data_IF_068661024262
#
_entry.id   IF_068661024262
#
_cell.length_a   1.000
_cell.length_b   1.000
_cell.length_c   1.000
_cell.angle_alpha   90.00
_cell.angle_beta   90.00
_cell.angle_gamma   90.00
#
_symmetry.space_group_name_H-M   'P 1'
#
loop_
_entity.id
_entity.type
_entity.pdbx_description
1 polymer ?
#
# COMPACT_ATOMS: atom_id res chain seq x y z
N UNK A 1 35.51 -6.66 1.19
CA UNK A 1 34.09 -7.58 2.16
C UNK A 1 32.95 -6.61 1.30
N UNK A 2 32.37 -7.31 0.41
CA UNK A 2 31.21 -6.85 -0.27
C UNK A 2 30.52 -6.01 1.15
N UNK A 3 29.89 -5.10 0.84
CA UNK A 3 28.82 -4.22 1.62
C UNK A 3 27.62 -4.23 1.80
N UNK A 4 27.16 -4.89 0.81
CA UNK A 4 25.39 -4.77 0.72
C UNK A 4 25.54 -6.79 0.45
N UNK A 5 24.28 -7.69 1.02
CA UNK A 5 23.24 -8.57 0.77
C UNK A 5 21.93 -8.06 -0.33
N UNK A 6 22.29 -8.01 -1.34
CA UNK A 6 20.96 -8.37 -2.65
C UNK A 6 20.13 -9.33 -2.47
N UNK A 7 18.56 -9.29 -2.02
CA UNK A 7 17.26 -10.43 -2.49
C UNK A 7 16.65 -10.15 -3.61
N UNK A 8 17.14 -10.92 -4.71
CA UNK A 8 16.31 -10.49 -5.64
C UNK A 8 14.90 -11.88 -5.73
N UNK A 9 13.92 -11.10 -6.16
CA UNK A 9 12.72 -12.35 -6.58
C UNK A 9 13.23 -13.88 -7.71
N UNK A 10 12.95 -14.64 -7.04
CA UNK A 10 13.32 -15.48 -8.43
C UNK A 10 11.95 -16.14 -9.43
N UNK A 11 11.66 -15.84 -10.09
CA UNK A 11 10.32 -16.49 -10.30
C UNK A 11 10.73 -17.48 -11.58
N UNK A 12 11.53 -17.11 -12.66
CA UNK A 12 12.37 -18.00 -13.46
C UNK A 12 13.87 -17.55 -14.26
N UNK A 13 14.57 -18.52 -14.72
CA UNK A 13 16.17 -18.48 -14.61
C UNK A 13 15.67 -16.40 -15.78
N UNK A 14 15.18 -16.26 -16.74
CA UNK A 14 15.22 -15.27 -17.55
C UNK A 14 15.08 -14.00 -17.13
N UNK A 15 13.99 -14.01 -16.30
CA UNK A 15 13.59 -12.72 -15.25
C UNK A 15 14.50 -12.48 -14.51
N UNK A 16 15.44 -13.81 -13.24
CA UNK A 16 16.35 -13.54 -12.68
C UNK A 16 17.35 -12.56 -12.78
N UNK A 17 17.57 -12.99 -14.46
CA UNK A 17 19.25 -12.71 -15.06
C UNK A 17 19.18 -11.14 -14.85
N UNK A 18 17.58 -10.86 -15.80
CA UNK A 18 17.67 -9.44 -15.93
C UNK A 18 17.76 -8.93 -14.81
N UNK A 19 17.05 -8.99 -13.95
CA UNK A 19 16.84 -8.73 -11.95
C UNK A 19 18.81 -8.31 -12.18
N UNK A 20 19.35 -9.64 -12.09
CA UNK A 20 20.88 -9.60 -12.02
C UNK A 20 21.83 -8.24 -12.53
N UNK A 21 21.39 -8.49 -14.05
CA UNK A 21 22.16 -7.29 -14.86
C UNK A 21 21.99 -5.82 -14.37
N UNK A 22 21.00 -5.10 -13.72
CA UNK A 22 20.76 -4.39 -12.97
C UNK A 22 21.67 -4.21 -11.89
N UNK A 23 22.97 -4.82 -11.45
CA UNK A 23 24.14 -4.48 -10.54
C UNK A 23 25.25 -4.61 -11.39
N UNK A 24 25.64 -5.51 -12.51
CA UNK A 24 26.32 -5.74 -13.00
C UNK A 24 27.46 -4.75 -12.62
N UNK A 25 27.22 -3.17 -12.70
CA UNK A 25 28.41 -2.14 -12.36
C UNK A 25 28.75 -2.06 -10.94
N UNK A 26 28.17 -2.51 -9.97
CA UNK A 26 27.88 -3.00 -9.14
C UNK A 26 28.38 -4.37 -8.33
N UNK A 27 29.14 -5.00 -8.72
CA UNK A 27 29.41 -6.13 -8.08
C UNK A 27 30.55 -6.25 -7.60
N UNK A 28 31.69 -5.42 -7.00
CA UNK A 28 32.63 -5.04 -6.22
C UNK A 28 31.50 -4.77 -4.38
N UNK A 29 30.47 -4.00 -4.93
CA UNK A 29 29.43 -3.31 -3.24
C UNK A 29 28.75 -5.02 -3.20
N UNK A 30 27.81 -5.69 -3.90
CA UNK A 30 26.97 -6.63 -3.82
C UNK A 30 27.22 -8.29 -3.94
N UNK A 31 26.70 -9.03 -2.68
CA UNK A 31 25.92 -10.06 -3.17
C UNK A 31 25.19 -10.30 -3.54
N UNK A 32 24.23 -11.13 -4.68
CA UNK A 32 22.85 -11.23 -4.83
C UNK A 32 22.75 -12.98 -4.78
N UNK A 33 21.30 -12.83 -4.24
CA UNK A 33 20.88 -14.34 -3.45
C UNK A 33 19.46 -14.09 -4.68
N UNK A 34 19.34 -15.32 -4.62
CA UNK A 34 18.06 -15.75 -4.96
C UNK A 34 16.74 -16.00 -4.57
N UNK A 35 15.87 -15.09 -4.37
CA UNK A 35 14.70 -15.42 -3.26
C UNK A 35 13.93 -16.14 -3.83
N UNK A 36 13.30 -17.41 -3.73
CA UNK A 36 12.16 -18.20 -4.50
C UNK A 36 10.93 -18.00 -3.64
N UNK A 37 10.80 -17.39 -2.19
CA UNK A 37 9.79 -17.40 -1.58
C UNK A 37 9.53 -15.59 -1.23
N UNK A 38 8.07 -15.80 -0.74
CA UNK A 38 7.46 -14.60 -1.11
C UNK A 38 8.19 -13.60 0.49
N UNK A 39 8.70 -12.26 0.18
CA UNK A 39 8.91 -11.23 1.11
C UNK A 39 7.82 -11.14 2.08
N UNK A 40 6.80 -11.66 2.00
CA UNK A 40 5.48 -10.98 2.65
C UNK A 40 5.36 -12.69 4.05
N UNK A 41 6.35 -13.68 3.96
CA UNK A 41 6.43 -14.77 4.95
C UNK A 41 7.27 -14.79 5.58
N UNK A 42 7.44 -14.91 7.32
CA UNK A 42 8.04 -14.65 7.98
C UNK A 42 9.02 -16.03 8.05
N UNK A 43 8.67 -16.65 7.55
CA UNK A 43 10.25 -17.95 7.46
C UNK A 43 11.15 -17.15 5.99
N UNK A 44 10.48 -16.39 5.12
CA UNK A 44 11.65 -15.74 4.05
C UNK A 44 12.41 -14.51 4.78
N UNK A 45 11.76 -14.20 5.86
CA UNK A 45 12.62 -12.80 6.73
C UNK A 45 13.56 -13.49 7.20
N UNK A 46 13.03 -14.61 8.28
CA UNK A 46 14.36 -15.56 8.65
C UNK A 46 15.19 -16.00 8.06
N UNK A 47 14.92 -16.79 7.43
CA UNK A 47 15.94 -17.02 6.13
C UNK A 47 16.53 -15.98 5.96
N UNK A 48 16.47 -14.77 5.32
CA UNK A 48 17.09 -13.52 5.25
C UNK A 48 18.03 -13.17 6.04
N UNK A 49 17.26 -13.13 7.47
CA UNK A 49 18.47 -12.43 8.42
C UNK A 49 19.63 -13.47 8.83
N UNK A 50 19.21 -15.16 8.75
CA UNK A 50 20.71 -15.89 8.98
C UNK A 50 21.33 -15.81 7.87
N UNK A 51 20.63 -15.99 6.40
CA UNK A 51 21.65 -15.79 5.12
C UNK A 51 23.00 -14.51 5.53
N UNK A 52 22.03 -13.15 5.39
CA UNK A 52 22.52 -11.79 5.46
C UNK A 52 23.57 -11.88 6.23
N UNK A 53 25.57 -11.58 5.74
CA UNK A 53 26.43 -11.27 6.34
C UNK A 53 27.24 -10.23 6.27
N UNK A 54 26.68 -9.08 5.51
CA UNK A 54 27.08 -7.58 4.97
C UNK A 54 26.63 -6.91 5.68
N UNK A 55 26.96 -5.45 5.84
CA UNK A 55 26.65 -4.52 6.69
C UNK A 55 25.09 -4.05 6.75
N UNK A 56 24.57 -4.36 5.21
CA UNK A 56 23.72 -4.02 4.64
C UNK A 56 22.88 -4.69 4.05
N UNK A 57 21.18 -4.80 3.62
CA UNK A 57 20.56 -5.95 2.94
C UNK A 57 19.62 -4.86 1.98
N UNK A 58 19.43 -5.18 0.84
CA UNK A 58 18.96 -4.44 -0.12
C UNK A 58 17.44 -5.82 -0.83
N UNK A 59 16.41 -5.10 -0.22
CA UNK A 59 15.22 -6.42 -0.61
C UNK A 59 14.80 -5.63 -1.90
N UNK A 60 14.43 -6.42 -3.27
CA UNK A 60 13.54 -6.14 -4.43
C UNK A 60 12.01 -6.58 -4.26
N UNK A 61 10.88 -5.79 -4.15
CA UNK A 61 9.87 -6.32 -3.39
C UNK A 61 8.42 -6.69 -4.72
N UNK A 62 9.52 -6.08 -6.06
CA UNK A 62 8.96 -6.53 -7.59
C UNK A 62 10.03 -7.55 -8.24
N UNK A 63 9.30 -8.30 -9.01
CA UNK A 63 9.69 -8.67 -10.56
C UNK A 63 10.29 -8.44 -11.32
N UNK A 64 10.20 -6.94 -11.46
CA UNK A 64 9.87 -6.36 -13.20
C UNK A 64 11.54 -5.73 -12.40
N UNK A 65 12.05 -5.72 -13.75
CA UNK A 65 13.09 -5.22 -14.32
C UNK A 65 13.34 -3.89 -13.70
N UNK A 66 14.74 -3.32 -13.68
CA UNK A 66 15.31 -2.12 -12.93
C UNK A 66 16.40 -2.04 -13.53
N UNK A 67 16.48 -0.34 -13.05
CA UNK A 67 17.94 0.46 -13.19
C UNK A 67 18.35 0.80 -12.57
N UNK A 68 19.12 0.53 -11.95
CA UNK A 68 19.93 1.57 -10.84
C UNK A 68 20.69 3.04 -11.66
N UNK A 69 20.91 3.70 -11.00
CA UNK A 69 21.16 5.41 -11.53
C UNK A 69 22.95 4.85 -11.12
N UNK A 70 23.45 6.18 -12.18
CA UNK A 70 25.04 6.32 -11.25
C UNK A 70 25.39 6.28 -10.10
N UNK A 71 26.12 5.57 -9.31
CA UNK A 71 26.03 5.54 -7.56
C UNK A 71 24.95 5.48 -6.73
N UNK A 72 23.99 4.96 -7.09
CA UNK A 72 22.92 5.08 -6.24
C UNK A 72 22.95 3.81 -4.99
N UNK A 73 23.98 2.79 -5.12
CA UNK A 73 24.06 2.27 -4.35
C UNK A 73 25.25 2.51 -3.31
N UNK A 74 26.00 3.46 -3.64
CA UNK A 74 27.12 4.24 -3.04
C UNK A 74 26.60 5.25 -2.18
N UNK A 75 25.64 6.03 -2.59
CA UNK A 75 24.62 7.22 -2.04
C UNK A 75 24.30 6.57 -1.05
N UNK A 76 23.24 5.38 -0.91
CA UNK A 76 22.59 4.81 -0.10
C UNK A 76 23.09 4.39 1.32
N UNK A 77 24.51 3.80 0.64
CA UNK A 77 25.12 3.34 2.18
C UNK A 77 26.05 4.65 2.63
N UNK A 78 26.52 5.69 1.64
CA UNK A 78 26.48 7.24 2.50
C UNK A 78 25.18 7.73 3.88
N UNK A 79 24.24 7.48 3.14
CA UNK A 79 23.34 8.04 3.55
C UNK A 79 22.60 7.27 4.58
N UNK A 80 22.94 5.63 5.22
CA UNK A 80 22.55 4.96 5.68
C UNK A 80 24.00 4.89 7.12
N UNK A 81 24.82 5.42 6.32
CA UNK A 81 26.08 5.54 7.75
C UNK A 81 25.94 7.21 8.19
N UNK A 82 25.62 7.88 7.70
CA UNK A 82 25.38 8.98 8.35
C UNK A 82 24.04 9.32 9.03
N UNK A 83 22.96 8.82 8.70
CA UNK A 83 21.55 8.80 9.19
C UNK A 83 21.63 7.66 10.69
N UNK A 84 21.98 6.48 10.20
CA UNK A 84 21.88 5.42 11.08
C UNK A 84 20.18 4.84 10.73
N UNK A 85 19.77 5.33 10.10
CA UNK A 85 18.24 4.86 9.95
C UNK A 85 18.33 3.00 9.21
N UNK A 86 17.36 2.39 9.92
CA UNK A 86 17.23 1.00 9.77
C UNK A 86 16.66 0.82 8.60
N UNK A 87 15.96 1.52 7.71
CA UNK A 87 15.37 1.57 6.38
C UNK A 87 15.67 2.84 5.51
N UNK A 88 16.26 2.79 4.37
CA UNK A 88 15.96 4.13 3.57
C UNK A 88 14.91 3.10 2.18
N UNK A 89 14.87 4.28 1.64
CA UNK A 89 13.99 4.07 0.77
C UNK A 89 13.87 5.79 -0.13
N UNK A 90 13.39 5.30 -1.74
CA UNK A 90 14.10 6.61 -2.55
C UNK A 90 12.62 6.91 -3.34
N UNK A 91 12.69 8.24 -4.09
CA UNK A 91 12.37 8.30 -5.05
C UNK A 91 12.97 7.56 -6.23
N UNK A 92 11.65 7.26 -7.47
CA UNK A 92 12.07 6.35 -8.45
C UNK A 92 11.45 7.15 -9.77
N UNK A 93 11.96 6.95 -11.06
CA UNK A 93 11.13 7.00 -11.76
C UNK A 93 10.09 5.53 -12.23
N UNK A 94 9.63 5.58 -13.43
CA UNK A 94 8.99 4.84 -13.85
C UNK A 94 8.87 4.63 -15.17
N UNK A 95 9.11 3.61 -15.79
CA UNK A 95 8.82 3.32 -17.63
C UNK A 95 7.28 2.90 -17.61
N UNK A 96 6.18 3.72 -18.52
CA UNK A 96 4.67 2.99 -18.86
C UNK A 96 4.79 3.60 -20.34
N UNK A 97 4.62 2.81 -21.07
CA UNK A 97 4.99 2.93 -22.22
C UNK A 97 5.44 3.76 -22.84
N UNK A 98 6.54 3.58 -22.71
CA UNK A 98 7.74 4.10 -22.96
C UNK A 98 7.76 5.15 -22.91
N UNK A 99 7.22 5.97 -22.03
CA UNK A 99 7.71 7.12 -21.26
C UNK A 99 7.83 7.03 -19.55
N UNK A 100 9.02 7.52 -19.53
CA UNK A 100 9.52 8.10 -18.19
C UNK A 100 8.36 9.28 -17.67
N UNK A 101 8.35 8.39 -16.28
CA UNK A 101 6.80 9.21 -15.55
C UNK A 101 7.87 9.66 -14.02
N UNK A 102 8.06 10.69 -13.65
CA UNK A 102 8.10 10.83 -12.15
C UNK A 102 7.72 9.85 -11.03
N UNK A 103 8.19 9.07 -10.43
CA UNK A 103 7.32 8.73 -9.16
C UNK A 103 8.01 9.03 -7.53
N UNK A 104 7.51 9.53 -7.27
CA UNK A 104 7.81 10.40 -5.73
C UNK A 104 7.36 9.63 -5.09
N UNK A 105 8.06 9.32 -3.62
CA UNK A 105 7.23 8.75 -2.98
C UNK A 105 7.61 9.74 -1.64
N UNK A 106 6.49 9.37 -0.22
CA UNK A 106 6.41 10.72 0.63
C UNK A 106 7.22 9.99 1.80
N UNK A 107 7.84 11.13 2.93
CA UNK A 107 8.48 10.71 4.13
C UNK A 107 7.11 9.89 4.70
N UNK A 108 8.16 8.92 5.69
CA UNK A 108 7.41 8.08 6.20
C UNK A 108 7.24 8.65 7.87
N UNK A 109 6.04 8.76 8.44
CA UNK A 109 5.94 9.20 9.57
C UNK A 109 4.83 7.85 10.38
N UNK A 110 5.42 8.07 11.81
CA UNK A 110 4.65 7.01 12.75
C UNK A 110 3.63 6.92 12.57
N UNK A 111 2.20 7.57 12.47
CA UNK A 111 0.86 7.31 12.11
C UNK A 111 0.92 6.60 10.63
N UNK A 112 1.75 6.73 9.82
CA UNK A 112 1.85 5.91 8.15
C UNK A 112 1.23 3.87 8.52
N UNK A 113 0.02 4.14 9.26
CA UNK A 113 -0.51 2.76 9.07
C UNK A 113 -0.57 1.74 8.12
N UNK A 114 -1.01 3.11 7.05
CA UNK A 114 -1.29 1.97 5.82
C UNK A 114 -0.80 1.01 5.59
N UNK A 115 -0.83 -0.81 5.11
CA UNK A 115 -0.45 -1.79 4.57
C UNK A 115 0.12 -1.74 3.38
N UNK A 116 -0.61 -0.44 2.49
CA UNK A 116 0.20 0.06 1.40
C UNK A 116 0.35 0.98 0.66
N UNK A 117 1.63 1.17 2.10
CA UNK A 117 2.13 2.55 2.22
C UNK A 117 3.00 2.35 1.26
N UNK A 118 3.29 3.49 -0.20
CA UNK A 118 5.11 2.95 -0.93
C UNK A 118 5.93 3.48 -0.71
N UNK A 119 7.02 2.38 -0.53
CA UNK A 119 8.20 2.96 -0.70
C UNK A 119 9.26 2.50 -1.64
N UNK A 120 8.30 2.59 -2.55
CA UNK A 120 8.98 2.00 -4.15
C UNK A 120 9.51 0.67 -4.34
N UNK A 121 10.06 -0.06 -5.20
CA UNK A 121 10.25 -1.63 -5.22
C UNK A 121 11.52 -1.90 -4.15
N UNK A 122 12.51 -1.35 -4.29
CA UNK A 122 14.12 -0.99 -3.64
C UNK A 122 13.92 -0.67 -2.25
N UNK A 123 14.19 -1.56 -1.04
CA UNK A 123 14.20 -0.95 0.22
C UNK A 123 15.87 -1.57 0.68
N UNK A 124 16.27 -0.91 1.55
CA UNK A 124 17.24 -0.82 2.15
C UNK A 124 17.54 -0.53 3.12
N UNK A 125 17.73 -1.68 4.08
CA UNK A 125 17.71 -1.70 5.80
C UNK A 125 19.36 -1.89 5.92
N UNK A 126 19.55 -1.69 7.48
CA UNK A 126 20.74 -2.31 7.93
C UNK A 126 20.46 -3.22 8.62
N UNK A 127 21.32 -4.10 8.12
CA UNK A 127 21.32 -5.35 8.79
C UNK A 127 20.90 -5.70 9.93
N UNK A 128 22.02 -5.36 11.17
CA UNK A 128 21.28 -5.53 12.05
C UNK A 128 19.72 -5.35 13.15
N UNK A 129 19.63 -3.79 12.39
CA UNK A 129 18.41 -3.18 12.84
C UNK A 129 17.13 -4.87 12.02
N UNK A 130 17.41 -4.74 10.86
CA UNK A 130 16.67 -5.93 9.92
C UNK A 130 16.51 -7.02 11.03
N UNK A 131 17.56 -7.95 11.30
CA UNK A 131 17.43 -9.29 11.95
C UNK A 131 16.92 -8.80 13.25
N UNK A 132 17.43 -7.32 14.51
CA UNK A 132 16.29 -7.45 15.20
C UNK A 132 15.41 -7.56 15.37
N UNK A 133 14.47 -6.20 13.80
CA UNK A 133 12.87 -6.63 13.83
C UNK A 133 12.46 -7.82 13.44
N UNK A 134 12.92 -8.79 12.56
CA UNK A 134 12.68 -10.00 12.36
C UNK A 134 12.22 -10.95 13.91
N UNK A 135 13.35 -10.97 14.32
CA UNK A 135 13.27 -11.77 15.89
C UNK A 135 12.52 -11.42 16.88
N UNK A 136 12.57 -9.86 16.68
CA UNK A 136 11.48 -9.43 17.81
C UNK A 136 9.54 -9.66 17.04
N UNK A 137 9.53 -10.01 15.74
CA UNK A 137 8.12 -10.30 15.22
C UNK A 137 7.30 -11.53 16.37
N UNK A 138 6.19 -11.55 17.40
CA UNK A 138 5.66 -12.08 18.18
C UNK A 138 5.15 -13.45 17.65
N UNK A 139 4.37 -13.22 16.44
CA UNK A 139 3.94 -14.02 15.52
C UNK A 139 4.06 -14.77 13.81
N UNK A 140 3.57 -15.78 13.48
CA UNK A 140 4.59 -15.79 12.46
C UNK A 140 3.00 -15.47 11.42
N UNK A 141 3.43 -14.43 9.99
CA UNK A 141 2.80 -14.22 9.28
C UNK A 141 3.01 -14.85 7.76
N UNK A 142 2.04 -15.32 7.28
CA UNK A 142 1.91 -15.76 5.69
C UNK A 142 1.72 -14.89 4.71
N UNK A 143 1.19 -13.23 5.31
CA UNK A 143 1.07 -12.40 3.86
C UNK A 143 1.23 -11.05 4.92
N UNK A 144 1.80 -10.64 5.67
CA UNK A 144 1.99 -9.54 7.11
C UNK A 144 3.21 -9.66 6.99
N UNK A 145 4.57 -9.91 7.31
CA UNK A 145 5.59 -10.06 7.36
C UNK A 145 6.75 -8.96 7.46
N UNK A 146 6.96 -8.65 5.48
CA UNK A 146 7.04 -7.12 5.77
C UNK A 146 6.21 -5.93 6.37
N UNK A 147 5.21 -6.05 6.09
CA UNK A 147 4.49 -4.93 6.73
C UNK A 147 4.55 -4.99 8.45
N UNK A 148 5.02 -6.32 9.04
CA UNK A 148 5.17 -6.28 10.71
C UNK A 148 6.23 -5.84 11.10
N UNK A 149 7.41 -6.50 10.09
CA UNK A 149 8.77 -5.38 9.96
C UNK A 149 8.65 -4.29 10.05
N UNK A 150 8.27 -3.76 8.94
CA UNK A 150 8.31 -1.99 8.84
C UNK A 150 7.57 -1.42 10.41
N UNK A 151 6.62 -2.22 10.83
CA UNK A 151 6.06 -1.17 12.06
C UNK A 151 7.11 -1.81 13.30
N UNK A 152 7.66 -2.41 13.38
CA UNK A 152 8.15 -3.06 14.34
C UNK A 152 9.03 -2.27 14.25
N UNK A 153 10.44 -1.90 13.12
CA UNK A 153 11.34 -1.08 12.84
C UNK A 153 11.50 0.44 13.43
N UNK A 154 9.93 0.82 13.20
CA UNK A 154 9.13 2.47 13.37
C UNK A 154 9.29 2.40 14.74
N UNK A 155 9.07 1.59 15.54
CA UNK A 155 9.15 2.36 17.12
C UNK A 155 10.46 2.75 17.64
N UNK A 156 11.37 2.11 16.93
CA UNK A 156 13.11 2.22 17.68
C UNK A 156 13.46 3.19 17.02
N UNK A 157 13.63 3.01 15.74
CA UNK A 157 14.49 3.47 14.22
C UNK A 157 13.68 4.27 13.39
N UNK A 158 14.63 5.22 12.79
CA UNK A 158 14.30 6.15 11.74
C UNK A 158 14.22 4.96 10.22
N UNK A 159 13.16 5.55 9.45
CA UNK A 159 12.59 5.19 8.77
C UNK A 159 12.80 6.25 7.13
N UNK A 160 13.80 6.25 6.58
CA UNK A 160 14.07 7.73 6.02
C UNK A 160 13.95 7.57 4.51
N UNK A 161 13.34 8.43 4.12
CA UNK A 161 13.20 8.70 2.69
C UNK A 161 13.93 9.74 2.04
N UNK A 162 14.78 8.97 1.10
CA UNK A 162 15.34 10.01 0.15
C UNK A 162 15.02 10.61 -1.12
N UNK A 163 15.09 11.41 -1.07
CA UNK A 163 14.16 12.47 -1.87
C UNK A 163 15.48 12.89 -3.11
N UNK A 164 15.63 11.96 -3.33
CA UNK A 164 17.01 11.17 -5.08
C UNK A 164 15.83 10.41 -5.58
N UNK A 165 15.78 10.58 -7.00
CA UNK A 165 15.53 9.37 -7.98
C UNK A 165 16.66 8.45 -7.91
N UNK A 166 16.74 7.66 -7.42
CA UNK A 166 18.17 6.50 -7.56
C UNK A 166 18.03 5.23 -8.42
N UNK A 167 16.52 5.46 -9.02
CA UNK A 167 16.46 3.77 -10.05
C UNK A 167 15.36 4.30 -10.90
N UNK A 168 15.37 3.60 -11.82
CA UNK A 168 13.67 3.40 -12.65
C UNK A 168 13.32 2.00 -12.96
N UNK A 169 11.92 1.71 -12.41
CA UNK A 169 10.86 0.86 -12.16
C UNK A 169 10.52 0.78 -14.01
N UNK A 170 11.02 -0.53 -14.73
CA UNK A 170 10.02 -0.59 -15.95
C UNK A 170 9.12 -1.48 -15.62
N UNK A 171 7.91 -1.19 -15.62
CA UNK A 171 6.76 -1.61 -15.66
C UNK A 171 6.23 -2.06 -17.01
N UNK A 172 5.86 -3.38 -17.00
CA UNK A 172 5.44 -4.24 -17.93
C UNK A 172 3.53 -4.78 -17.63
N UNK A 173 2.99 -3.72 -18.12
CA UNK A 173 1.11 -4.07 -17.15
C UNK A 173 0.63 -4.89 -17.88
N UNK A 174 1.04 -5.96 -17.48
CA UNK A 174 1.04 -7.42 -18.55
C UNK A 174 -1.17 -8.00 -17.72
N UNK A 175 -1.47 -6.56 -17.05
CA UNK A 175 -2.73 -7.09 -16.08
C UNK A 175 -3.75 -6.12 -17.25
N UNK A 176 -5.25 -7.33 -17.01
CA UNK A 176 -6.19 -6.81 -17.70
C UNK A 176 -6.77 -5.34 -16.71
N UNK A 177 -7.44 -4.47 -17.51
CA UNK A 177 -7.90 -2.86 -16.82
C UNK A 177 -9.41 -3.47 -16.03
N UNK A 178 -9.17 -3.20 -14.58
CA UNK A 178 -10.67 -3.64 -14.12
C UNK A 178 -10.10 -4.39 -12.79
N UNK A 179 -9.15 -5.27 -12.74
CA UNK A 179 -8.75 -6.21 -11.89
C UNK A 179 -8.89 -5.55 -10.05
N UNK A 180 -8.36 -4.54 -10.35
CA UNK A 180 -7.70 -3.62 -9.51
C UNK A 180 -8.72 -3.09 -8.13
N UNK A 181 -9.77 -2.46 -9.11
CA UNK A 181 -10.76 -2.04 -7.98
C UNK A 181 -11.54 -2.60 -7.07
N UNK A 182 -11.30 -3.67 -6.80
CA UNK A 182 -12.33 -4.50 -6.03
C UNK A 182 -11.59 -5.99 -5.57
N UNK A 183 -10.07 -6.18 -5.59
CA UNK A 183 -9.53 -6.76 -4.35
C UNK A 183 -9.26 -6.83 -3.07
N UNK A 184 -9.79 -5.68 -2.45
CA UNK A 184 -9.71 -5.37 -1.14
C UNK A 184 -11.38 -6.21 -0.41
N UNK A 185 -12.48 -6.53 -1.20
CA UNK A 185 -13.23 -7.23 -1.15
C UNK A 185 -13.66 -8.65 -1.22
N UNK A 186 -12.52 -8.50 -2.00
CA UNK A 186 -12.07 -10.29 -2.33
C UNK A 186 -12.50 -11.25 -1.13
N UNK A 187 -13.26 -12.17 -1.34
CA UNK A 187 -13.30 -13.24 -0.42
C UNK A 187 -11.75 -14.16 0.17
N UNK A 188 -10.94 -14.36 -0.88
CA UNK A 188 -9.71 -15.23 -1.09
C UNK A 188 -9.01 -14.06 -0.32
N UNK A 189 -8.73 -12.69 -0.51
CA UNK A 189 -7.91 -11.56 0.28
C UNK A 189 -8.26 -11.67 2.11
N UNK A 190 -8.97 -12.19 2.30
CA UNK A 190 -9.64 -12.02 3.94
C UNK A 190 -8.31 -12.47 4.89
N UNK A 191 -7.94 -13.61 4.62
CA UNK A 191 -6.60 -13.92 5.28
C UNK A 191 -5.68 -13.00 5.48
N UNK A 192 -5.00 -12.27 4.28
CA UNK A 192 -4.42 -11.25 4.37
C UNK A 192 -4.57 -10.08 4.99
N UNK A 193 -5.81 -9.87 4.89
CA UNK A 193 -6.47 -8.71 5.69
C UNK A 193 -6.52 -8.89 7.10
N UNK A 194 -6.71 -10.09 7.74
CA UNK A 194 -6.39 -10.19 9.02
C UNK A 194 -5.60 -10.15 9.89
N UNK A 195 -4.21 -10.66 9.16
CA UNK A 195 -2.61 -10.35 9.18
C UNK A 195 -2.19 -9.37 9.57
N UNK A 196 -2.61 -8.35 8.44
CA UNK A 196 -2.57 -6.82 8.73
C UNK A 196 -3.22 -6.53 9.53
N UNK A 197 -4.39 -6.62 9.91
CA UNK A 197 -5.01 -6.01 10.85
C UNK A 197 -4.49 -6.34 12.77
N UNK A 198 -4.22 -7.98 12.54
CA UNK A 198 -3.54 -8.35 13.69
C UNK A 198 -2.15 -7.49 13.79
N UNK A 199 -1.08 -7.43 12.81
CA UNK A 199 0.01 -6.89 12.63
C UNK A 199 -0.24 -5.02 13.41
N UNK A 200 -1.06 -4.60 12.79
CA UNK A 200 -1.17 -3.14 12.70
C UNK A 200 -1.83 -2.90 14.40
N UNK A 201 -2.86 -4.21 15.05
CA UNK A 201 -3.23 -3.96 16.60
C UNK A 201 -1.61 -4.23 17.06
N UNK A 202 -1.17 -4.80 17.38
CA UNK A 202 -0.05 -4.89 17.80
C UNK A 202 0.93 -4.02 17.90
N UNK A 203 1.20 -3.22 16.69
CA UNK A 203 2.10 -1.86 16.65
C UNK A 203 1.04 -0.93 17.88
N UNK A 204 0.29 -0.57 17.87
CA UNK A 204 -0.90 0.48 18.38
C UNK A 204 -1.01 0.01 19.60
N UNK A 205 -0.62 -1.39 20.12
CA UNK A 205 -0.29 -1.52 21.52
C UNK A 205 0.72 -0.91 22.30
N UNK A 206 2.06 -1.49 21.44
CA UNK A 206 3.29 -1.24 21.50
C UNK A 206 3.43 0.17 21.57
N UNK A 207 3.13 1.29 20.91
CA UNK A 207 3.12 2.86 20.85
C UNK A 207 2.13 3.00 21.91
N UNK A 208 1.05 2.77 22.43
CA UNK A 208 0.38 3.25 23.37
C UNK A 208 -0.95 3.98 22.50
N UNK A 209 -0.98 3.57 21.26
CA UNK A 209 -2.23 4.47 20.28
C UNK A 209 -3.43 3.51 19.94
N UNK A 210 -3.63 1.88 21.00
CA UNK A 210 -4.31 0.95 21.02
C UNK A 210 -5.46 1.47 21.60
N UNK A 211 -7.04 1.84 21.16
CA UNK A 211 -8.27 2.22 21.77
C UNK A 211 -8.77 1.02 21.58
N UNK A 212 -9.42 0.23 23.21
CA UNK A 212 -9.97 -0.77 23.53
C UNK A 212 -11.24 -0.32 22.56
N UNK A 213 -11.97 -1.13 22.12
CA UNK A 213 -13.48 -1.11 21.58
C UNK A 213 -14.58 -1.30 22.60
N UNK A 214 -14.35 0.07 23.20
CA UNK A 214 -15.41 0.19 24.37
C UNK A 214 -16.47 1.47 24.04
N UNK A 215 -17.59 1.13 23.34
CA UNK A 215 -18.41 2.30 22.81
C UNK A 215 -19.59 2.50 23.78
N UNK A 216 -19.99 3.70 23.64
CA UNK A 216 -20.97 4.22 23.66
C UNK A 216 -22.14 3.38 23.68
N UNK A 217 -23.29 3.09 24.18
CA UNK A 217 -24.57 2.69 23.85
C UNK A 217 -25.65 3.78 23.13
N UNK A 218 -25.96 3.80 21.88
CA UNK A 218 -26.48 4.94 21.86
C UNK A 218 -28.48 4.25 21.88
N UNK A 219 -28.61 5.46 22.44
CA UNK A 219 -30.08 5.26 22.33
C UNK A 219 -31.14 5.58 21.51
N UNK A 220 -31.39 4.78 20.15
CA UNK A 220 -32.23 5.29 19.17
C UNK A 220 -33.72 5.70 19.78
N UNK A 221 -33.91 5.40 20.65
CA UNK A 221 -35.31 6.17 21.05
C UNK A 221 -35.56 7.83 21.45
N UNK A 222 -34.35 7.93 21.56
CA UNK A 222 -33.92 9.63 22.15
C UNK A 222 -34.52 10.06 20.90
N UNK A 223 -34.86 10.21 19.69
CA UNK A 223 -35.10 11.28 18.79
C UNK A 223 -35.62 10.09 18.07
N UNK A 224 -36.86 10.78 17.30
CA UNK A 224 -37.25 9.89 16.06
C UNK A 224 -36.74 10.30 15.08
N UNK A 225 -36.57 9.63 14.35
CA UNK A 225 -36.43 9.69 12.77
C UNK A 225 -37.06 9.40 11.92
N UNK A 226 -37.02 10.67 11.27
CA UNK A 226 -38.54 10.55 10.02
C UNK A 226 -38.26 9.14 8.81
N UNK A 227 -36.68 8.86 8.58
CA UNK A 227 -36.69 7.99 7.66
C UNK A 227 -35.55 6.72 8.17
N UNK A 228 -35.69 5.49 8.54
CA UNK A 228 -35.11 4.60 8.84
C UNK A 228 -33.58 4.35 8.51
N UNK A 229 -33.40 4.26 6.63
CA UNK A 229 -32.10 4.62 6.45
C UNK A 229 -32.35 5.55 5.45
N UNK A 230 -31.23 6.01 4.66
CA UNK A 230 -30.68 6.62 4.10
C UNK A 230 -30.06 6.03 3.05
N UNK A 231 -30.09 5.99 1.56
CA UNK A 231 -29.10 5.66 0.27
C UNK A 231 -28.37 6.45 0.26
N UNK A 232 -27.17 6.85 0.29
CA UNK A 232 -26.04 7.84 -0.13
C UNK A 232 -25.28 7.39 -1.27
N UNK A 233 -25.37 8.63 -1.79
CA UNK A 233 -24.88 8.20 -3.90
C UNK A 233 -23.99 9.24 -3.94
N UNK A 234 -22.41 9.50 -3.76
CA UNK A 234 -21.74 9.98 -4.21
C UNK A 234 -21.25 10.01 -5.56
N UNK A 235 -21.04 10.91 -6.30
CA UNK A 235 -21.37 10.69 -7.70
C UNK A 235 -20.14 11.82 -8.40
N UNK A 236 -19.51 11.85 -9.09
CA UNK A 236 -18.62 12.52 -10.19
C UNK A 236 -18.36 11.77 -11.45
N UNK A 237 -19.35 12.66 -12.63
CA UNK A 237 -19.02 12.42 -13.87
C UNK A 237 -19.33 10.78 -14.13
N UNK A 238 -20.76 10.61 -14.34
CA UNK A 238 -21.20 9.37 -14.37
C UNK A 238 -21.96 9.56 -15.19
N UNK A 239 -23.11 10.52 -16.23
CA UNK A 239 -24.14 10.76 -17.26
C UNK A 239 -24.62 9.27 -17.47
N UNK A 240 -23.51 8.14 -18.22
CA UNK A 240 -23.89 7.29 -18.36
C UNK A 240 -24.31 6.01 -17.56
N UNK A 241 -24.32 6.39 -16.35
CA UNK A 241 -24.71 5.28 -15.20
C UNK A 241 -25.70 5.63 -13.76
N UNK A 242 -25.38 7.03 -13.88
CA UNK A 242 -26.33 7.97 -12.64
C UNK A 242 -28.01 7.49 -12.66
N UNK A 243 -27.85 7.38 -13.97
CA UNK A 243 -29.90 7.10 -14.29
C UNK A 243 -30.16 6.20 -13.28
N UNK A 244 -29.68 5.05 -13.80
CA UNK A 244 -29.56 3.42 -13.26
C UNK A 244 -30.13 3.36 -12.02
N UNK A 245 -28.58 4.05 -11.53
CA UNK A 245 -28.39 4.01 -10.20
C UNK A 245 -29.93 4.83 -9.51
N UNK A 246 -30.00 5.62 -9.71
CA UNK A 246 -31.17 6.34 -9.44
C UNK A 246 -32.07 5.64 -9.17
N UNK A 247 -32.80 5.33 -10.31
CA UNK A 247 -33.70 4.49 -10.77
C UNK A 247 -34.08 3.13 -10.08
N UNK A 248 -32.57 2.08 -9.57
CA UNK A 248 -32.78 1.13 -8.80
C UNK A 248 -32.52 0.79 -7.51
N UNK A 249 -32.64 2.54 -6.99
CA UNK A 249 -33.16 2.67 -5.98
C UNK A 249 -34.30 3.26 -5.42
N UNK A 250 -34.67 4.12 -6.21
CA UNK A 250 -36.36 4.31 -6.55
C UNK A 250 -37.42 3.20 -6.56
N UNK A 251 -36.94 1.75 -7.33
CA UNK A 251 -37.79 1.09 -6.99
C UNK A 251 -37.76 0.16 -6.32
N UNK A 252 -36.98 0.18 -5.13
CA UNK A 252 -37.23 -0.87 -3.91
C UNK A 252 -38.10 -0.92 -3.63
N UNK A 253 -38.81 -1.90 -2.86
CA UNK A 253 -40.15 -2.39 -1.94
C UNK A 253 -39.38 -2.36 -0.66
N UNK A 254 -39.74 -1.32 -0.12
CA UNK A 254 -39.63 -1.38 1.60
C UNK A 254 -40.69 -1.35 2.39
N UNK A 255 -40.79 -2.16 3.59
CA UNK A 255 -41.25 -1.78 4.77
C UNK A 255 -41.42 -0.81 5.32
N UNK A 256 -40.42 0.05 5.33
CA UNK A 256 -39.95 1.11 6.25
C UNK A 256 -39.71 2.26 5.25
N UNK A 257 -39.68 3.81 5.77
CA UNK A 257 -39.32 4.51 4.78
C UNK A 257 -37.99 4.74 4.63
N UNK A 258 -37.78 5.09 3.60
CA UNK A 258 -36.04 5.56 3.19
C UNK A 258 -35.91 7.05 2.27
N UNK A 259 -34.83 7.38 2.21
CA UNK A 259 -34.68 8.60 1.12
C UNK A 259 -33.70 8.34 0.40
N UNK A 260 -33.66 8.90 -0.47
CA UNK A 260 -31.89 8.76 -1.18
C UNK A 260 -31.62 10.55 -1.31
N UNK A 261 -30.22 10.42 -1.14
CA UNK A 261 -29.35 11.38 -0.84
C UNK A 261 -27.96 11.51 -2.15
N UNK A 262 -27.78 12.12 -2.97
CA UNK A 262 -26.97 12.61 -4.31
C UNK A 262 -26.10 13.31 -4.24
N UNK A 263 -24.84 12.94 -3.77
CA UNK A 263 -23.91 14.04 -3.89
C UNK A 263 -22.78 14.21 -5.01
N UNK A 264 -23.02 15.04 -5.80
CA UNK A 264 -22.71 15.35 -6.68
C UNK A 264 -21.02 16.36 -6.71
N UNK A 265 -19.99 16.03 -6.54
CA UNK A 265 -18.98 16.75 -6.57
C UNK A 265 -18.23 17.11 -7.64
N UNK A 266 -18.90 18.47 -8.25
CA UNK A 266 -18.90 19.08 -9.62
C UNK A 266 -18.51 18.41 -10.74
N UNK A 267 -19.68 17.38 -11.31
CA UNK A 267 -19.85 16.73 -12.44
C UNK A 267 -19.85 17.82 -13.36
N UNK A 268 -19.00 17.65 -14.65
CA UNK A 268 -19.54 18.47 -16.05
C UNK A 268 -19.57 17.84 -17.41
N UNK A 269 -20.15 16.79 -17.23
CA UNK A 269 -20.51 16.15 -18.40
C UNK A 269 -21.85 15.51 -18.75
N UNK A 270 -22.94 16.23 -17.88
CA UNK A 270 -24.04 16.26 -18.09
C UNK A 270 -24.80 15.46 -16.85
N UNK A 271 -24.14 14.95 -15.71
CA UNK A 271 -24.52 14.00 -14.66
C UNK A 271 -25.47 14.91 -13.67
N UNK A 272 -25.45 16.36 -13.44
CA UNK A 272 -26.09 17.14 -12.89
C UNK A 272 -27.25 17.13 -13.19
N UNK A 273 -27.42 17.92 -13.74
CA UNK A 273 -28.77 17.30 -15.24
C UNK A 273 -29.61 16.61 -15.16
N UNK A 274 -28.90 15.23 -15.23
CA UNK A 274 -29.76 13.98 -14.98
C UNK A 274 -30.09 13.72 -13.20
N UNK A 275 -29.66 14.24 -12.47
CA UNK A 275 -29.54 14.33 -11.25
C UNK A 275 -31.33 15.53 -10.64
N UNK A 276 -31.07 16.14 -11.44
CA UNK A 276 -32.13 18.04 -11.36
C UNK A 276 -33.34 17.56 -11.62
N UNK A 277 -33.32 16.73 -12.74
CA UNK A 277 -34.69 15.68 -13.18
C UNK A 277 -35.53 14.86 -12.29
N UNK A 278 -34.91 14.55 -11.14
CA UNK A 278 -35.57 13.77 -10.17
C UNK A 278 -35.71 14.43 -8.94
N UNK A 279 -35.29 15.89 -8.95
CA UNK A 279 -35.75 16.90 -7.86
C UNK A 279 -37.22 16.93 -7.74
N UNK A 280 -38.15 16.19 -6.69
CA UNK A 280 -39.51 16.71 -6.57
C UNK A 280 -40.79 15.44 -6.47
N UNK A 281 -39.99 14.17 -6.83
CA UNK A 281 -39.99 12.69 -6.65
C UNK A 281 -39.94 12.65 -4.95
N UNK A 282 -41.28 12.08 -4.55
CA UNK A 282 -41.63 11.60 -3.15
C UNK A 282 -40.23 11.35 -2.42
N UNK A 283 -39.39 10.86 -2.88
CA UNK A 283 -37.91 11.23 -2.10
C UNK A 283 -37.77 12.33 -1.98
N UNK A 284 -36.85 12.84 -0.66
CA UNK A 284 -35.77 13.95 -0.59
C UNK A 284 -34.42 14.01 -1.06
N UNK A 285 -34.32 14.40 -2.88
CA UNK A 285 -33.09 14.28 -3.03
C UNK A 285 -32.53 15.52 -2.56
N UNK A 286 -31.51 15.38 -2.17
CA UNK A 286 -30.56 16.41 -1.55
C UNK A 286 -29.18 16.58 -3.04
N UNK A 287 -29.30 17.15 -3.63
CA UNK A 287 -28.08 17.81 -4.18
C UNK A 287 -27.10 18.71 -3.59
N UNK A 288 -26.35 18.23 -2.87
CA UNK A 288 -24.85 19.10 -2.45
C UNK A 288 -23.91 19.05 -3.44
N UNK A 289 -23.80 20.48 -4.16
CA UNK A 289 -22.62 20.57 -5.01
C UNK A 289 -21.60 21.99 -3.73
N UNK A 290 -20.65 20.94 -3.58
CA UNK A 290 -19.40 21.41 -2.70
C UNK A 290 -18.30 22.28 -3.70
#
# INVERSE_FOLDING_TARGET
MKKIDCFLPFINEEQYQQLCAAFEDFTSLVNIHALKESLYQSDTLQQIAKEATASYILLLTKDTPLILHYRALQRLIQLAEDTQAALLYADHYQIKAQKRINSPVIDYQLGSLRDDFNFGSLLFFNTAAFKTGVFNLKEPYQHAALYALRLCLSRHHQLVHVNEYLYTEIEEDNRKSGEKQFDYVDPRNQERQKEMERACTEHLKAVGGYLEPVFKEVDFNLTPFEYEASVIIPVKNRVGTIEAAIQSVLRQQTNFKFNLIVIDNHSDDGTSEIIDQHKGDELSLIHISE
#
